data_IF_122232406132
#
_entry.id   IF_122232406132
#
_cell.length_a   1.000
_cell.length_b   1.000
_cell.length_c   1.000
_cell.angle_alpha   90.00
_cell.angle_beta   90.00
_cell.angle_gamma   90.00
#
_symmetry.space_group_name_H-M   'P 1'
#
loop_
_entity.id
_entity.type
_entity.pdbx_description
1 polymer ?
#
# COMPACT_ATOMS: atom_id res chain seq x y z
N UNK A 1 4.82 23.48 -25.74
CA UNK A 1 4.44 22.22 -25.06
C UNK A 1 5.65 21.91 -23.95
N UNK A 2 6.24 21.65 -24.20
CA UNK A 2 7.61 20.87 -22.92
C UNK A 2 7.49 21.99 -22.46
N UNK A 3 7.86 23.70 -22.26
CA UNK A 3 8.40 24.56 -22.00
C UNK A 3 7.66 25.44 -21.08
N UNK A 4 6.21 25.63 -21.95
CA UNK A 4 4.93 25.60 -21.09
C UNK A 4 5.10 24.74 -19.98
N UNK A 5 5.27 24.07 -19.83
CA UNK A 5 4.76 22.54 -19.36
C UNK A 5 5.69 21.50 -18.29
N UNK A 6 6.49 22.35 -18.08
CA UNK A 6 7.95 21.66 -17.28
C UNK A 6 8.35 20.70 -16.43
N UNK A 7 6.77 20.06 -15.76
CA UNK A 7 6.59 18.89 -14.83
C UNK A 7 6.05 17.73 -15.76
N UNK A 8 5.84 17.84 -16.97
CA UNK A 8 5.13 16.81 -18.24
C UNK A 8 6.19 15.71 -18.51
N UNK A 9 6.37 14.66 -18.35
CA UNK A 9 7.05 14.02 -18.91
C UNK A 9 7.36 13.40 -20.24
N UNK A 10 7.79 12.28 -20.83
CA UNK A 10 7.92 12.10 -22.30
C UNK A 10 6.95 11.35 -22.75
N UNK A 11 6.01 10.22 -21.49
CA UNK A 11 5.17 9.48 -22.07
C UNK A 11 3.70 10.37 -22.44
N UNK A 12 3.62 11.11 -21.04
CA UNK A 12 2.50 12.68 -21.17
C UNK A 12 2.54 13.43 -22.36
N UNK A 13 3.74 13.37 -22.59
CA UNK A 13 3.86 14.75 -24.24
C UNK A 13 3.61 13.81 -25.43
N UNK A 14 3.64 12.37 -25.10
CA UNK A 14 3.16 11.37 -26.73
C UNK A 14 2.02 11.57 -26.68
N UNK A 15 1.05 11.11 -25.17
CA UNK A 15 -0.34 11.06 -25.67
C UNK A 15 -1.16 12.24 -25.32
N UNK A 16 -0.46 13.46 -25.11
CA UNK A 16 -1.01 14.99 -25.50
C UNK A 16 -0.88 15.02 -27.17
N UNK A 17 0.63 14.56 -27.85
CA UNK A 17 0.42 14.84 -29.03
C UNK A 17 -0.27 14.09 -29.76
N UNK A 18 -0.80 12.18 -29.63
CA UNK A 18 -1.80 11.59 -29.92
C UNK A 18 -2.94 11.80 -29.93
N UNK A 19 -3.58 12.48 -28.54
CA UNK A 19 -4.83 12.66 -28.79
C UNK A 19 -5.62 14.11 -29.40
N UNK A 20 -4.51 15.11 -28.97
CA UNK A 20 -4.73 16.08 -28.97
C UNK A 20 -4.81 16.39 -30.77
N UNK A 21 -3.52 16.26 -31.41
CA UNK A 21 -3.13 16.54 -33.03
C UNK A 21 -2.78 15.23 -33.59
N UNK A 22 -3.38 14.45 -33.47
CA UNK A 22 -2.99 12.47 -33.99
C UNK A 22 -1.77 12.81 -34.47
N UNK A 23 -0.52 13.07 -34.04
CA UNK A 23 0.50 12.91 -33.85
C UNK A 23 1.44 11.28 -33.22
N UNK A 24 1.52 10.32 -33.99
CA UNK A 24 2.28 9.42 -32.79
C UNK A 24 3.61 9.57 -32.82
N UNK A 25 4.31 9.80 -31.47
CA UNK A 25 5.65 10.33 -31.40
C UNK A 25 6.08 9.18 -29.85
N UNK A 26 6.96 8.38 -30.22
CA UNK A 26 7.78 7.83 -29.30
C UNK A 26 7.66 8.44 -28.16
N UNK A 27 7.74 7.56 -26.82
CA UNK A 27 8.44 8.62 -25.28
C UNK A 27 9.74 8.62 -25.90
N UNK A 28 10.66 7.52 -26.35
CA UNK A 28 12.08 8.03 -26.54
C UNK A 28 12.14 9.07 -27.31
N UNK A 29 11.61 9.39 -28.69
CA UNK A 29 11.49 10.63 -29.25
C UNK A 29 12.09 12.07 -28.72
N UNK A 30 10.72 11.71 -27.95
CA UNK A 30 10.33 13.17 -27.62
C UNK A 30 11.68 13.05 -26.19
N UNK A 31 12.05 12.34 -25.26
CA UNK A 31 13.18 12.61 -24.83
C UNK A 31 14.50 13.38 -25.25
N UNK A 32 14.40 13.20 -26.65
CA UNK A 32 15.44 13.33 -27.28
C UNK A 32 15.72 15.03 -27.56
N UNK A 33 14.64 15.35 -27.78
CA UNK A 33 13.77 17.01 -28.18
C UNK A 33 13.68 17.66 -26.53
N UNK A 34 13.50 17.06 -25.14
CA UNK A 34 13.31 17.87 -23.70
C UNK A 34 14.38 18.48 -24.07
N UNK A 35 14.19 19.26 -23.08
CA UNK A 35 15.52 20.49 -22.83
C UNK A 35 16.28 19.10 -21.46
N UNK A 36 17.58 19.21 -21.56
CA UNK A 36 18.33 18.80 -20.52
C UNK A 36 18.19 19.44 -19.50
N UNK A 37 17.00 18.87 -18.48
CA UNK A 37 16.99 19.27 -17.09
C UNK A 37 18.48 19.45 -16.52
N UNK A 38 18.77 19.83 -16.04
CA UNK A 38 19.62 20.17 -14.96
C UNK A 38 19.41 19.25 -13.80
N UNK A 39 20.10 17.67 -14.15
CA UNK A 39 19.52 16.70 -13.36
C UNK A 39 20.44 16.73 -11.83
N UNK A 40 19.64 16.88 -10.57
CA UNK A 40 19.79 16.88 -9.56
C UNK A 40 21.33 15.80 -9.11
N UNK A 41 22.01 16.03 -9.38
CA UNK A 41 23.41 14.86 -9.57
C UNK A 41 23.02 13.46 -9.26
N UNK A 42 24.15 12.73 -10.26
CA UNK A 42 23.98 11.59 -10.37
C UNK A 42 23.93 10.53 -8.85
N UNK A 43 24.96 11.24 -7.93
CA UNK A 43 24.88 10.32 -6.97
C UNK A 43 23.26 10.01 -6.38
N UNK A 44 22.20 10.94 -6.21
CA UNK A 44 20.97 10.22 -5.93
C UNK A 44 20.14 9.46 -6.65
N UNK A 45 20.49 9.06 -7.94
CA UNK A 45 20.25 8.14 -8.67
C UNK A 45 20.26 7.12 -8.55
N UNK A 46 21.39 6.65 -8.31
CA UNK A 46 22.62 5.48 -8.23
C UNK A 46 22.09 5.22 -6.29
N UNK A 47 21.96 5.44 -5.56
CA UNK A 47 21.51 5.47 -3.87
C UNK A 47 20.07 5.14 -4.01
N UNK A 48 19.00 5.73 -5.06
CA UNK A 48 17.70 5.41 -5.00
C UNK A 48 17.69 4.00 -5.86
N UNK A 49 18.46 3.81 -7.02
CA UNK A 49 18.35 2.57 -8.24
C UNK A 49 19.20 1.34 -6.86
N UNK A 50 19.91 1.50 -5.90
CA UNK A 50 20.58 0.61 -4.92
C UNK A 50 19.90 0.07 -3.92
N UNK A 51 18.99 1.18 -3.56
CA UNK A 51 17.99 0.76 -2.65
C UNK A 51 16.55 0.02 -3.40
N UNK A 52 15.85 0.46 -4.38
CA UNK A 52 15.32 0.17 -5.14
C UNK A 52 15.32 -1.98 -5.24
N UNK A 53 17.05 -1.88 -5.82
CA UNK A 53 17.53 -3.45 -5.94
C UNK A 53 17.15 -4.21 -5.06
N UNK A 54 17.75 -3.40 -3.80
CA UNK A 54 18.28 -3.90 -2.25
C UNK A 54 16.83 -4.47 -1.71
N UNK A 55 15.55 -3.62 -1.86
CA UNK A 55 14.45 -3.81 -1.33
C UNK A 55 13.75 -5.42 -1.94
N UNK A 56 13.92 -4.78 -3.55
CA UNK A 56 13.06 -5.86 -4.38
C UNK A 56 13.82 -7.07 -4.14
N UNK A 57 15.14 -7.65 -4.13
CA UNK A 57 15.98 -8.59 -3.81
C UNK A 57 15.31 -9.30 -2.37
N UNK A 58 15.02 -8.32 -1.33
CA UNK A 58 14.59 -8.94 -0.02
C UNK A 58 13.25 -8.86 0.06
N UNK A 59 12.90 -8.65 -0.64
CA UNK A 59 10.85 -8.37 -0.50
C UNK A 59 10.47 -9.09 0.79
N UNK A 60 10.78 -10.44 0.51
CA UNK A 60 10.02 -11.57 1.35
C UNK A 60 10.09 -11.63 2.93
N UNK A 61 11.65 -11.06 3.21
CA UNK A 61 12.64 -10.71 4.11
C UNK A 61 11.96 -9.61 4.97
N UNK A 62 11.32 -8.40 4.59
CA UNK A 62 10.77 -7.19 4.63
C UNK A 62 9.51 -6.78 5.15
N UNK A 63 9.39 -6.87 6.50
CA UNK A 63 8.18 -5.94 7.46
C UNK A 63 8.35 -4.65 7.26
N UNK A 64 7.42 -3.66 6.60
CA UNK A 64 7.45 -2.20 6.58
C UNK A 64 6.23 -1.67 7.74
N UNK A 65 6.14 -0.88 8.41
CA UNK A 65 5.40 -0.19 8.79
C UNK A 65 5.12 1.73 8.83
N UNK A 66 4.61 1.99 9.24
CA UNK A 66 4.64 3.64 9.22
C UNK A 66 3.33 4.34 10.05
N UNK A 67 3.15 5.01 10.10
CA UNK A 67 1.71 5.82 10.87
C UNK A 67 1.36 6.90 9.79
N UNK A 68 0.21 6.89 9.96
CA UNK A 68 -0.81 7.99 9.59
C UNK A 68 -1.95 8.68 11.07
N UNK A 69 -2.56 9.82 10.49
CA UNK A 69 -2.83 10.82 11.81
C UNK A 69 -4.44 10.64 11.24
N UNK A 70 -5.46 10.29 11.50
CA UNK A 70 -6.80 10.23 11.73
C UNK A 70 -7.52 11.29 12.30
N UNK A 71 -8.53 11.93 12.12
CA UNK A 71 -9.41 13.17 13.45
C UNK A 71 -10.57 12.28 13.49
N UNK A 72 -11.11 12.81 14.80
CA UNK A 72 -12.33 11.96 15.16
C UNK A 72 -13.23 13.08 14.92
N UNK A 73 -14.82 12.84 15.14
CA UNK A 73 -15.59 13.58 14.82
C UNK A 73 -15.93 14.45 16.44
N UNK A 74 -14.81 14.31 17.37
CA UNK A 74 -14.94 15.23 18.24
C UNK A 74 -13.17 16.02 18.53
N UNK A 75 -13.02 15.90 16.68
CA UNK A 75 -11.65 16.83 16.71
C UNK A 75 -10.60 16.12 17.31
N UNK A 76 -10.20 14.91 18.09
CA UNK A 76 -9.52 14.50 18.49
C UNK A 76 -8.41 13.12 17.41
N UNK A 77 -6.85 13.76 17.56
CA UNK A 77 -6.27 13.32 16.69
C UNK A 77 -6.12 11.68 17.08
N UNK A 78 -6.46 10.89 16.28
CA UNK A 78 -5.68 9.14 16.26
C UNK A 78 -4.58 9.13 15.42
N UNK A 79 -3.48 8.43 15.55
CA UNK A 79 -2.62 7.91 15.08
C UNK A 79 -2.37 5.93 14.77
N UNK A 80 -2.65 6.45 13.55
CA UNK A 80 -2.89 4.75 13.40
C UNK A 80 -1.56 4.03 12.81
N UNK A 81 -1.60 3.19 13.02
CA UNK A 81 0.18 2.18 13.07
C UNK A 81 -0.35 1.12 12.24
N UNK A 82 0.39 1.09 10.91
CA UNK A 82 0.04 0.12 9.90
C UNK A 82 1.50 -1.00 9.32
N UNK A 83 1.03 -2.28 10.26
CA UNK A 83 2.25 -3.29 9.81
C UNK A 83 1.99 -4.22 8.24
N UNK A 84 3.19 -4.16 6.89
CA UNK A 84 2.75 -5.04 6.67
C UNK A 84 3.89 -5.90 6.13
N UNK A 85 3.76 -6.93 5.16
CA UNK A 85 4.61 -7.38 4.31
C UNK A 85 5.08 -7.04 3.28
N UNK A 86 6.16 -7.08 3.34
CA UNK A 86 6.63 -6.15 1.55
C UNK A 86 6.45 -6.85 0.22
N UNK A 87 6.60 -8.64 0.52
CA UNK A 87 6.29 -9.09 -0.66
C UNK A 87 4.80 -8.87 -1.10
N UNK A 88 4.04 -9.31 -0.15
CA UNK A 88 2.98 -9.74 -0.83
C UNK A 88 2.19 -8.49 -0.73
N UNK A 89 2.27 -7.64 -0.26
CA UNK A 89 1.28 -6.56 0.43
C UNK A 89 0.14 -7.18 1.56
N UNK A 90 0.67 -7.94 2.21
CA UNK A 90 -0.42 -8.63 2.99
C UNK A 90 -0.51 -7.53 4.73
N UNK A 91 -1.44 -6.89 5.22
CA UNK A 91 -1.61 -5.89 6.62
C UNK A 91 -1.27 -7.25 7.61
N UNK A 92 0.06 -7.23 8.30
CA UNK A 92 -0.31 -8.31 9.08
C UNK A 92 -1.20 -7.04 10.58
N UNK A 93 -0.82 -6.14 10.72
CA UNK A 93 -1.22 -4.99 11.79
C UNK A 93 -2.23 -4.26 11.43
N UNK A 94 -3.27 -3.67 11.68
CA UNK A 94 -3.49 -2.34 12.06
C UNK A 94 -4.23 -1.44 13.72
N UNK A 95 -3.49 -0.60 14.19
CA UNK A 95 -4.07 -0.04 15.51
C UNK A 95 -4.16 1.49 15.41
N UNK A 96 -4.57 1.91 16.67
CA UNK A 96 -5.05 3.24 16.79
C UNK A 96 -4.43 3.78 18.05
N UNK A 97 -4.20 4.95 18.66
CA UNK A 97 -3.96 5.18 19.97
C UNK A 97 -4.04 6.89 19.87
N UNK A 98 -3.93 7.56 20.64
CA UNK A 98 -4.12 8.87 21.08
C UNK A 98 -2.26 8.79 21.51
N UNK A 99 -1.61 8.51 21.65
CA UNK A 99 -0.60 8.36 22.39
C UNK A 99 0.57 7.34 21.76
N UNK A 100 1.44 7.67 20.55
CA UNK A 100 2.08 6.63 19.88
C UNK A 100 3.58 6.44 20.99
N UNK A 101 3.79 6.44 21.41
CA UNK A 101 5.08 6.01 22.24
C UNK A 101 5.79 4.61 21.88
N UNK A 102 7.15 4.64 22.31
CA UNK A 102 7.84 3.41 21.61
C UNK A 102 7.48 1.91 22.65
N UNK A 103 7.09 1.95 23.39
CA UNK A 103 6.89 0.68 24.16
C UNK A 103 5.49 0.43 23.77
N UNK A 104 4.54 1.68 23.54
CA UNK A 104 3.09 1.11 22.58
C UNK A 104 3.50 0.27 21.60
N UNK A 105 4.65 1.31 19.94
CA UNK A 105 4.23 0.78 19.07
C UNK A 105 5.73 -0.46 19.11
N UNK A 106 6.50 -1.05 20.24
CA UNK A 106 6.87 -1.84 20.06
C UNK A 106 6.23 -3.18 20.53
N UNK A 107 5.30 -3.10 21.41
CA UNK A 107 3.83 -4.13 21.48
C UNK A 107 3.21 -4.34 20.54
N UNK A 108 2.86 -3.61 19.95
CA UNK A 108 1.90 -3.44 18.37
C UNK A 108 2.82 -4.66 17.29
N UNK A 109 3.85 -4.40 17.39
CA UNK A 109 4.83 -5.11 16.39
C UNK A 109 5.21 -6.78 16.90
N UNK A 110 5.20 -6.80 18.32
CA UNK A 110 5.38 -8.16 18.66
C UNK A 110 4.34 -8.64 18.77
N UNK A 111 2.99 -8.15 19.01
CA UNK A 111 1.34 -8.87 18.44
C UNK A 111 1.66 -9.28 16.97
N UNK A 112 2.27 -8.60 16.46
CA UNK A 112 1.97 -8.50 14.38
C UNK A 112 2.76 -9.14 14.13
N UNK A 113 4.23 -9.65 14.37
CA UNK A 113 5.09 -10.70 13.65
C UNK A 113 5.94 -11.87 15.06
N UNK A 114 4.72 -13.19 14.03
CA UNK A 114 4.98 -14.32 14.96
C UNK A 114 7.06 -14.22 15.64
N UNK A 115 6.72 -15.63 16.75
CA UNK A 115 8.46 -15.45 16.98
C UNK A 115 8.90 -16.31 15.87
N UNK A 116 8.32 -16.93 15.36
CA UNK A 116 8.86 -18.04 14.30
C UNK A 116 9.13 -17.43 12.90
N UNK A 117 8.87 -16.17 12.84
CA UNK A 117 8.91 -15.32 11.54
C UNK A 117 10.09 -15.48 10.64
N UNK A 118 9.97 -15.21 9.29
CA UNK A 118 10.96 -15.75 8.25
C UNK A 118 12.09 -13.92 8.00
N UNK A 119 11.17 -12.60 9.01
CA UNK A 119 11.79 -11.88 8.45
C UNK A 119 12.83 -11.42 9.36
N UNK A 120 13.84 -10.84 8.42
CA UNK A 120 15.22 -10.00 8.66
C UNK A 120 14.98 -9.04 8.97
N UNK A 121 14.40 -8.04 8.22
CA UNK A 121 13.98 -6.34 8.59
C UNK A 121 12.51 -5.99 8.36
N UNK A 122 12.93 -4.53 9.70
CA UNK A 122 12.03 -3.98 9.36
C UNK A 122 12.35 -2.16 9.21
N UNK A 123 11.36 -1.97 7.82
CA UNK A 123 11.42 -1.02 7.17
C UNK A 123 10.82 0.79 8.09
N UNK A 124 11.02 1.10 8.19
CA UNK A 124 10.09 2.22 9.04
C UNK A 124 11.13 3.92 8.39
N UNK A 125 9.81 5.03 8.45
CA UNK A 125 11.14 6.25 8.12
C UNK A 125 11.66 6.85 9.02
N UNK A 126 11.94 8.14 9.15
CA UNK A 126 12.94 8.97 9.93
C UNK A 126 11.82 9.80 10.54
N UNK A 127 10.65 9.31 10.91
CA UNK A 127 9.63 10.11 11.88
C UNK A 127 9.88 10.08 13.71
N UNK A 128 10.04 11.35 14.18
CA UNK A 128 10.49 11.16 15.87
C UNK A 128 10.10 10.39 16.74
N UNK A 129 8.76 9.46 15.96
CA UNK A 129 8.33 8.42 16.87
C UNK A 129 9.06 7.05 17.07
N UNK A 130 10.02 6.68 15.98
CA UNK A 130 11.04 5.98 15.54
C UNK A 130 12.43 6.53 16.68
N UNK A 131 11.93 6.53 18.12
CA UNK A 131 12.77 6.75 18.63
C UNK A 131 14.40 5.47 18.56
N UNK A 132 15.19 5.91 18.92
CA UNK A 132 16.30 4.41 19.47
C UNK A 132 16.13 3.77 20.05
N UNK A 133 15.37 4.03 21.71
CA UNK A 133 14.88 2.51 22.17
C UNK A 133 14.10 1.88 21.55
N UNK A 134 13.17 2.41 20.67
CA UNK A 134 12.21 1.43 19.69
C UNK A 134 13.09 0.86 18.81
N UNK A 135 14.16 1.14 18.21
CA UNK A 135 15.42 0.75 16.95
C UNK A 135 16.00 -0.80 18.19
N UNK A 136 16.23 -0.43 19.64
CA UNK A 136 16.90 -1.11 19.96
C UNK A 136 15.78 -2.67 20.47
N UNK A 137 14.27 -2.05 20.63
CA UNK A 137 13.37 -2.66 20.63
C UNK A 137 13.32 -3.80 19.98
N UNK A 138 13.47 -3.15 18.54
CA UNK A 138 13.10 -3.88 17.51
C UNK A 138 14.29 -5.09 16.80
N UNK A 139 15.24 -4.67 17.33
CA UNK A 139 16.71 -5.65 17.17
C UNK A 139 16.25 -6.57 18.21
N UNK A 140 16.04 -6.31 19.44
CA UNK A 140 15.93 -7.54 20.33
C UNK A 140 14.72 -8.77 20.05
N UNK A 141 13.78 -8.19 19.06
CA UNK A 141 13.03 -9.01 18.30
C UNK A 141 13.68 -9.72 16.81
N UNK A 142 14.79 -9.71 16.82
CA UNK A 142 16.07 -10.30 15.76
C UNK A 142 15.51 -9.71 14.43
N UNK A 143 15.00 -8.53 14.47
CA UNK A 143 15.06 -7.51 13.17
C UNK A 143 15.96 -6.93 13.09
N UNK A 144 16.33 -6.53 12.01
CA UNK A 144 17.51 -5.31 11.49
C UNK A 144 16.52 -3.99 10.60
N UNK A 145 16.93 -3.08 11.76
CA UNK A 145 15.93 -1.86 10.88
C UNK A 145 16.58 -0.96 10.21
N UNK A 146 15.61 -0.73 8.94
CA UNK A 146 16.02 0.04 7.68
C UNK A 146 15.12 1.02 7.31
N UNK A 147 16.31 2.20 8.14
CA UNK A 147 15.54 3.24 8.29
C UNK A 147 15.72 4.08 6.35
N UNK A 148 14.63 4.54 6.00
CA UNK A 148 14.57 5.23 4.48
C UNK A 148 15.70 5.81 4.25
N UNK A 149 16.53 6.19 2.96
CA UNK A 149 17.38 7.04 3.15
C UNK A 149 17.01 8.27 3.12
N UNK A 150 17.73 9.44 3.12
CA UNK A 150 17.07 10.80 3.80
C UNK A 150 17.11 11.40 2.47
N UNK A 151 15.50 12.15 2.38
CA UNK A 151 15.77 12.43 1.19
C UNK A 151 14.88 11.83 0.25
N UNK A 152 14.37 10.34 0.05
CA UNK A 152 13.68 9.52 -0.86
C UNK A 152 12.77 9.22 -0.29
N UNK A 153 11.55 10.34 -0.80
CA UNK A 153 10.43 9.92 -0.17
C UNK A 153 10.00 8.72 -0.64
N UNK A 154 10.11 7.93 -1.56
CA UNK A 154 9.92 6.77 -2.50
C UNK A 154 10.41 5.12 -1.86
N UNK A 155 11.28 5.69 -0.66
CA UNK A 155 12.07 4.61 -0.36
C UNK A 155 10.84 3.17 1.04
N UNK A 156 9.75 4.56 1.44
CA UNK A 156 8.81 3.71 2.20
C UNK A 156 7.32 3.66 1.36
N UNK A 157 7.38 3.52 -0.32
CA UNK A 157 6.64 4.16 -0.75
C UNK A 157 5.17 2.89 -0.96
N UNK A 158 5.52 1.94 -0.59
CA UNK A 158 4.53 0.76 0.12
C UNK A 158 3.62 1.25 0.88
N UNK A 159 3.76 1.62 2.18
CA UNK A 159 3.13 1.91 3.58
C UNK A 159 2.59 2.99 2.82
N UNK A 160 2.98 4.14 2.52
CA UNK A 160 2.82 5.09 1.88
C UNK A 160 1.55 5.24 0.80
N UNK A 161 1.66 3.90 0.20
CA UNK A 161 0.34 3.70 -0.94
C UNK A 161 -0.49 2.88 -0.04
N UNK A 162 -0.85 2.33 0.76
CA UNK A 162 -1.32 1.53 1.69
C UNK A 162 -2.44 2.45 2.37
N UNK A 163 -1.78 3.53 3.24
CA UNK A 163 -1.91 4.72 4.11
C UNK A 163 -2.94 5.41 3.26
N UNK A 164 -2.34 6.00 1.81
CA UNK A 164 -3.47 6.35 1.05
C UNK A 164 -4.66 5.86 0.59
N UNK A 165 -4.19 4.23 0.71
CA UNK A 165 -5.75 3.55 0.06
C UNK A 165 -6.40 3.52 1.01
N UNK A 166 -6.12 3.32 2.51
CA UNK A 166 -6.36 3.44 3.54
C UNK A 166 -7.64 4.50 3.76
N UNK A 167 -7.12 5.73 3.59
CA UNK A 167 -7.89 7.59 3.39
C UNK A 167 -9.21 6.87 2.11
N UNK A 168 -8.44 6.71 1.32
CA UNK A 168 -9.58 6.67 0.16
C UNK A 168 -10.77 5.93 0.22
N UNK A 169 -10.67 4.82 0.89
CA UNK A 169 -11.38 3.20 0.78
C UNK A 169 -12.12 3.15 2.58
N UNK A 170 -11.50 4.17 3.35
CA UNK A 170 -12.03 4.16 4.76
C UNK A 170 -12.47 5.16 5.61
N UNK A 171 -10.74 5.97 5.98
CA UNK A 171 -11.02 6.94 6.91
C UNK A 171 -11.64 8.77 6.67
N UNK A 172 -12.24 8.63 5.18
CA UNK A 172 -12.43 9.67 4.39
C UNK A 172 -13.93 9.67 4.48
N UNK A 173 -14.40 8.25 4.29
CA UNK A 173 -15.71 8.01 4.30
C UNK A 173 -16.41 7.89 5.79
N UNK A 174 -15.55 7.28 6.88
CA UNK A 174 -15.82 7.08 8.16
C UNK A 174 -15.29 7.70 9.04
N UNK A 175 -15.91 8.44 9.61
CA UNK A 175 -15.44 9.78 10.63
C UNK A 175 -15.67 8.62 11.79
N UNK A 176 -14.25 8.64 12.57
CA UNK A 176 -14.24 7.54 14.12
C UNK A 176 -14.80 8.64 14.80
N UNK A 177 -15.55 7.74 15.89
CA UNK A 177 -16.12 8.69 17.08
C UNK A 177 -14.97 8.45 18.27
N UNK A 178 -14.53 7.58 18.17
CA UNK A 178 -13.42 6.89 19.27
C UNK A 178 -12.23 6.13 18.97
N UNK A 179 -11.53 5.93 19.37
CA UNK A 179 -10.07 5.03 19.38
C UNK A 179 -10.80 3.33 18.73
N UNK A 180 -11.56 3.19 19.80
CA UNK A 180 -12.08 1.71 19.68
C UNK A 180 -13.16 1.76 18.40
N UNK A 181 -13.89 2.71 18.18
CA UNK A 181 -14.46 2.50 16.75
C UNK A 181 -13.63 2.70 16.07
N UNK A 182 -12.57 3.08 15.73
CA UNK A 182 -11.61 3.50 14.62
C UNK A 182 -11.00 1.87 14.36
N UNK A 183 -10.67 1.43 15.48
CA UNK A 183 -10.08 -0.27 15.28
C UNK A 183 -10.84 -1.05 14.86
N UNK A 184 -11.63 -0.71 15.64
CA UNK A 184 -13.59 -1.60 14.64
C UNK A 184 -12.87 -1.59 13.40
N UNK A 185 -12.96 -0.45 12.81
CA UNK A 185 -13.12 -0.40 11.60
C UNK A 185 -11.89 -0.33 10.55
N UNK A 186 -10.86 -0.47 11.03
CA UNK A 186 -9.61 -0.70 10.54
C UNK A 186 -9.49 -2.26 10.43
N UNK A 187 -10.16 -3.05 11.13
CA UNK A 187 -9.94 -4.43 11.31
C UNK A 187 -11.14 -5.29 10.41
N UNK A 188 -11.91 -4.42 10.44
CA UNK A 188 -12.78 -4.61 9.27
C UNK A 188 -12.54 -4.69 7.86
N UNK A 189 -11.60 -3.13 7.82
CA UNK A 189 -11.11 -2.90 6.15
C UNK A 189 -10.04 -3.97 5.97
N UNK A 190 -8.95 -3.88 7.16
CA UNK A 190 -7.74 -5.03 6.72
C UNK A 190 -8.19 -6.26 6.59
N UNK A 191 -8.66 -6.82 6.57
CA UNK A 191 -9.89 -8.05 6.21
C UNK A 191 -10.39 -7.98 5.06
N UNK A 192 -10.93 -6.89 4.82
CA UNK A 192 -10.93 -6.77 3.44
C UNK A 192 -9.72 -6.34 2.31
N UNK A 193 -9.34 -5.61 2.52
CA UNK A 193 -8.02 -5.53 2.14
C UNK A 193 -7.20 -6.74 1.68
N UNK A 194 -6.66 -8.05 2.59
CA UNK A 194 -6.06 -9.16 2.67
C UNK A 194 -6.61 -9.77 1.59
N UNK A 195 -8.24 -10.40 1.72
CA UNK A 195 -8.84 -11.33 1.74
C UNK A 195 -9.75 -11.35 0.52
N UNK A 196 -10.45 -9.74 0.09
CA UNK A 196 -11.66 -9.35 -0.75
C UNK A 196 -10.79 -8.49 -2.32
N UNK A 197 -9.41 -7.73 -1.93
CA UNK A 197 -9.18 -6.87 -2.60
C UNK A 197 -8.23 -7.06 -3.85
N UNK A 198 -8.48 -6.87 -4.64
CA UNK A 198 -7.40 -7.09 -5.81
C UNK A 198 -6.83 -6.35 -6.09
N UNK A 199 -5.01 -6.54 -6.26
CA UNK A 199 -3.81 -5.95 -6.74
C UNK A 199 -3.38 -6.11 -8.08
N UNK A 200 -3.29 -4.78 -8.79
CA UNK A 200 -2.91 -5.21 -10.14
C UNK A 200 -1.22 -5.57 -10.25
N UNK A 201 -0.65 -4.97 -8.71
CA UNK A 201 0.76 -5.50 -8.47
C UNK A 201 1.33 -6.50 -8.31
N UNK A 202 -0.19 -7.37 -7.58
CA UNK A 202 -0.19 -9.16 -7.49
C UNK A 202 -0.31 -9.66 -9.05
N UNK A 203 -0.64 -9.13 -10.60
CA UNK A 203 -0.90 -10.02 -11.43
C UNK A 203 -2.52 -10.18 -11.58
N UNK A 204 -3.72 -9.80 -11.30
CA UNK A 204 -4.25 -9.19 -10.28
C UNK A 204 -4.88 -10.04 -8.90
N UNK A 205 -3.85 -10.27 -8.12
CA UNK A 205 -4.24 -11.01 -7.30
C UNK A 205 -4.48 -10.65 -5.91
N UNK A 206 -4.79 -11.41 -4.66
CA UNK A 206 -5.25 -10.88 -3.57
C UNK A 206 -3.58 -11.41 -2.60
N UNK A 207 -3.86 -10.47 -1.83
CA UNK A 207 -2.24 -10.30 -0.53
C UNK A 207 -2.79 -11.71 0.15
N UNK A 208 -3.83 -12.12 0.74
CA UNK A 208 -3.81 -13.25 1.42
C UNK A 208 -5.39 -14.11 0.38
N UNK A 209 -5.11 -15.13 -0.57
CA UNK A 209 -5.77 -15.69 -1.74
C UNK A 209 -6.01 -16.20 -0.75
N UNK A 210 -7.67 -17.31 -0.87
CA UNK A 210 -8.43 -18.09 0.07
C UNK A 210 -7.91 -19.23 -0.94
N UNK A 211 -7.88 -20.50 0.01
CA UNK A 211 -7.18 -21.87 -0.72
C UNK A 211 -7.59 -22.48 -2.30
N UNK A 212 -9.16 -21.77 -2.20
CA UNK A 212 -9.79 -22.18 -3.77
C UNK A 212 -9.98 -21.46 -4.40
N UNK A 213 -9.58 -20.50 -5.32
CA UNK A 213 -9.66 -19.64 -6.19
C UNK A 213 -10.67 -20.11 -7.46
N UNK A 214 -12.07 -19.66 -7.95
CA UNK A 214 -12.54 -20.25 -8.83
C UNK A 214 -12.06 -20.30 -9.97
N UNK A 215 -11.64 -21.48 -10.56
CA UNK A 215 -10.74 -21.57 -11.88
C UNK A 215 -11.71 -20.83 -13.00
N UNK A 216 -11.25 -20.32 -13.88
CA UNK A 216 -12.24 -19.25 -14.81
C UNK A 216 -12.13 -19.98 -15.94
N UNK A 217 -14.00 -20.16 -15.83
CA UNK A 217 -14.42 -21.27 -17.02
C UNK A 217 -13.79 -20.35 -18.31
N UNK A 218 -13.25 -21.61 -19.19
CA UNK A 218 -12.49 -20.81 -20.66
C UNK A 218 -13.67 -21.15 -21.43
N UNK A 219 -14.74 -21.62 -21.57
CA UNK A 219 -16.22 -21.81 -22.05
C UNK A 219 -17.00 -20.68 -22.69
N UNK A 220 -16.92 -19.93 -21.70
CA UNK A 220 -17.79 -18.40 -21.88
C UNK A 220 -17.21 -17.31 -21.17
N UNK A 221 -16.46 -16.74 -22.07
CA UNK A 221 -15.39 -15.55 -21.36
C UNK A 221 -16.31 -14.65 -20.47
N UNK A 222 -17.91 -13.75 -21.02
CA UNK A 222 -18.51 -13.26 -20.69
C UNK A 222 -19.97 -13.25 -19.92
N UNK A 223 -20.41 -15.11 -19.93
CA UNK A 223 -21.64 -15.07 -19.58
C UNK A 223 -21.47 -15.86 -17.96
N UNK A 224 -22.46 -15.53 -17.15
CA UNK A 224 -22.77 -16.93 -16.22
C UNK A 224 -23.27 -18.07 -16.62
N UNK A 225 -23.24 -19.30 -16.25
CA UNK A 225 -23.99 -20.44 -16.49
C UNK A 225 -25.44 -20.00 -15.59
N UNK A 226 -26.74 -20.34 -16.64
CA UNK A 226 -28.22 -19.74 -16.13
C UNK A 226 -28.27 -20.31 -14.87
N UNK A 227 -27.69 -20.95 -14.30
CA UNK A 227 -27.62 -21.69 -13.02
C UNK A 227 -26.79 -20.60 -11.25
N UNK A 228 -26.85 -20.19 -11.90
CA UNK A 228 -25.15 -19.35 -11.18
C UNK A 228 -26.01 -17.84 -11.21
N UNK A 229 -25.91 -16.88 -10.02
CA UNK A 229 -26.09 -15.75 -9.38
C UNK A 229 -25.11 -14.90 -8.99
N UNK A 230 -24.85 -14.05 -9.06
CA UNK A 230 -24.01 -13.15 -8.44
C UNK A 230 -24.26 -12.33 -7.32
N UNK A 231 -23.98 -12.61 -6.10
CA UNK A 231 -24.52 -12.19 -4.81
C UNK A 231 -23.48 -11.49 -4.10
N UNK A 232 -23.70 -9.75 -3.94
CA UNK A 232 -23.02 -8.74 -3.28
C UNK A 232 -22.65 -9.05 -1.89
N UNK A 233 -22.06 -9.08 -0.93
CA UNK A 233 -21.97 -9.23 0.79
C UNK A 233 -21.45 -7.75 0.99
N UNK A 234 -21.78 -6.80 1.80
CA UNK A 234 -21.81 -5.53 2.12
C UNK A 234 -20.45 -6.01 3.01
N UNK A 235 -19.92 -4.91 3.35
CA UNK A 235 -18.66 -4.47 4.20
C UNK A 235 -18.44 -3.41 4.39
N UNK A 236 -17.90 -2.67 5.36
CA UNK A 236 -18.22 -1.60 6.31
C UNK A 236 -19.79 -0.33 6.37
N UNK A 237 -20.88 -1.37 6.10
CA UNK A 237 -21.96 -0.97 6.16
C UNK A 237 -22.33 -0.79 4.50
N UNK A 238 -21.77 -1.82 3.88
CA UNK A 238 -22.34 -1.02 2.20
C UNK A 238 -21.08 -0.02 1.81
N UNK A 239 -19.82 0.35 2.26
CA UNK A 239 -18.85 0.94 1.64
C UNK A 239 -18.51 0.39 0.47
N UNK A 240 -18.25 -0.62 0.76
CA UNK A 240 -17.44 -1.79 0.30
C UNK A 240 -18.28 -3.07 -0.34
N UNK A 241 -17.92 -3.82 -0.99
CA UNK A 241 -18.41 -5.27 -1.35
C UNK A 241 -17.40 -6.14 -1.48
N UNK A 242 -17.69 -7.73 -0.93
CA UNK A 242 -17.60 -8.58 -1.91
C UNK A 242 -18.49 -9.35 -2.70
N UNK A 243 -18.25 -10.34 -3.96
CA UNK A 243 -19.11 -11.04 -4.35
C UNK A 243 -18.74 -12.58 -4.33
N UNK A 244 -20.05 -13.07 -4.82
CA UNK A 244 -19.66 -14.74 -4.72
C UNK A 244 -20.30 -15.06 -5.47
N UNK A 245 -20.32 -16.37 -6.19
CA UNK A 245 -21.56 -16.92 -7.48
C UNK A 245 -22.19 -18.20 -6.38
N UNK A 246 -23.57 -17.93 -6.25
CA UNK A 246 -24.39 -18.49 -5.29
C UNK A 246 -25.23 -19.41 -6.91
N UNK A 247 -25.60 -20.72 -6.12
CA UNK A 247 -26.80 -21.64 -7.19
C UNK A 247 -28.16 -20.73 -6.95
N UNK A 248 -28.38 -20.49 -8.47
CA UNK A 248 -29.99 -19.98 -8.27
C UNK A 248 -30.90 -21.16 -7.82
N UNK A 249 -31.38 -20.85 -6.40
CA UNK A 249 -32.63 -21.85 -6.17
C UNK A 249 -33.72 -21.63 -7.38
N UNK A 250 -34.16 -22.72 -7.50
CA UNK A 250 -35.59 -22.45 -8.27
C UNK A 250 -36.34 -22.38 -7.40
#
# INVERSE_FOLDING_TARGET
>A
MARENPLWGEERIANELLLKLGLRVSPRTIRKYLPKRLHPGRGKRATTQRWQTFVRNHAQAIVACDFCVVVTATFRLLYVFVVMEHATRRILSTNATAHPTASWTLQRLREAIPADHAYRFLMHDRDHIYSQELDQGIRRLGLRVLKTPVRTPQANALCERLIGTLRRECVDFLIPLTANHLRRLLTAWMQHYNAGRPHMSLGPGIPQPPPSLPVPSQVHRHRLPEHLRVVAHPILRGLHHTYTLEKQVA
#
